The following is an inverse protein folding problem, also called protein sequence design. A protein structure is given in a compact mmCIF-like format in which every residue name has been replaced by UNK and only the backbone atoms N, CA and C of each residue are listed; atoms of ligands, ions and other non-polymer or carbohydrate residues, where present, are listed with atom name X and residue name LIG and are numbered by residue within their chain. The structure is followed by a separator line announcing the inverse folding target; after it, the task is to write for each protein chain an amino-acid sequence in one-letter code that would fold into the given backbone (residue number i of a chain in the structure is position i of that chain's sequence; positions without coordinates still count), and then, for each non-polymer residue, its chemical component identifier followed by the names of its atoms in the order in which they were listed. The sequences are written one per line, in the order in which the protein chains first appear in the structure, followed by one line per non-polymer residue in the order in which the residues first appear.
data_IF_104065272773
#
_entry.id   IF_104065272773
#
_cell.length_a   1.000
_cell.length_b   1.000
_cell.length_c   1.000
_cell.angle_alpha   90.00
_cell.angle_beta   90.00
_cell.angle_gamma   90.00
#
_symmetry.space_group_name_H-M   'P 1'
#
loop_
_entity.id
_entity.type
_entity.pdbx_description
1 polymer ?
#
# COMPACT_ATOMS: atom_id res chain seq x y z
N UNK A 1 -22.81 30.55 1.14
CA UNK A 1 -21.87 29.95 0.03
C UNK A 1 -20.95 29.20 0.25
N UNK A 2 -19.83 29.84 1.44
CA UNK A 2 -18.57 29.57 1.71
C UNK A 2 -19.30 27.66 2.37
N UNK A 3 -19.74 27.29 2.64
CA UNK A 3 -19.65 26.10 3.17
C UNK A 3 -20.55 25.22 2.44
N UNK A 4 -21.21 25.18 1.01
CA UNK A 4 -21.66 24.89 0.17
C UNK A 4 -19.67 23.91 -0.76
N UNK A 5 -19.24 24.85 -0.74
CA UNK A 5 -17.79 24.61 -1.29
C UNK A 5 -16.95 23.42 -0.57
N UNK A 6 -16.85 24.07 0.78
CA UNK A 6 -15.99 22.95 2.10
C UNK A 6 -16.33 21.51 1.85
N UNK A 7 -17.66 21.48 1.83
CA UNK A 7 -18.16 20.26 1.90
C UNK A 7 -17.49 19.16 0.54
N UNK A 8 -17.27 19.17 -0.52
CA UNK A 8 -16.47 18.55 -1.59
C UNK A 8 -15.03 18.68 -1.40
N UNK A 9 -14.43 19.68 -0.94
CA UNK A 9 -13.16 19.68 -0.56
C UNK A 9 -12.51 18.66 0.40
N UNK A 10 -13.29 18.77 1.42
CA UNK A 10 -12.85 17.77 2.22
C UNK A 10 -12.70 15.98 1.98
N UNK A 11 -14.06 16.01 0.97
CA UNK A 11 -14.11 14.74 0.67
C UNK A 11 -13.30 14.22 -0.46
N UNK A 12 -12.36 15.13 -1.14
CA UNK A 12 -11.82 14.32 -1.68
C UNK A 12 -10.49 14.34 -1.63
N UNK A 13 -9.62 14.86 0.12
CA UNK A 13 -8.85 14.78 0.60
C UNK A 13 -8.80 13.22 1.39
N UNK A 14 -9.59 12.57 1.68
CA UNK A 14 -9.77 11.36 2.06
C UNK A 14 -9.42 10.07 0.91
N UNK A 15 -9.80 10.54 -0.18
CA UNK A 15 -9.71 9.70 -1.17
C UNK A 15 -8.26 9.14 -1.81
N UNK A 16 -6.88 10.54 -1.37
CA UNK A 16 -5.76 10.19 -2.36
C UNK A 16 -4.67 9.80 -1.20
N UNK A 17 -5.43 9.71 0.22
CA UNK A 17 -4.19 9.29 0.98
C UNK A 17 -4.12 7.85 0.86
N UNK A 18 -4.67 7.14 0.01
CA UNK A 18 -4.58 5.21 -0.01
C UNK A 18 -2.99 5.30 -0.87
N UNK A 19 -2.83 6.06 -1.85
CA UNK A 19 -1.83 5.61 -2.86
C UNK A 19 -0.61 6.31 -2.19
N UNK A 20 -0.16 6.34 -0.72
CA UNK A 20 1.39 7.79 -0.87
C UNK A 20 2.00 6.77 -0.13
N UNK A 21 1.78 5.53 -0.13
CA UNK A 21 2.36 4.64 0.91
C UNK A 21 3.97 4.22 -0.01
N UNK A 22 5.34 4.79 1.16
CA UNK A 22 6.77 4.48 -0.15
C UNK A 22 6.80 2.94 0.67
N UNK A 23 7.73 2.43 0.08
CA UNK A 23 8.42 1.31 0.00
C UNK A 23 9.40 1.42 1.06
N UNK A 24 9.40 0.53 1.86
CA UNK A 24 10.60 0.44 3.21
C UNK A 24 11.73 -0.27 2.71
N UNK A 25 12.22 -0.96 1.52
CA UNK A 25 13.15 -1.30 1.17
C UNK A 25 13.71 -0.92 -0.35
N UNK A 26 14.91 -0.44 -0.49
CA UNK A 26 15.18 -0.33 -1.97
C UNK A 26 14.86 -1.13 -2.93
N UNK A 27 15.06 -0.70 -3.96
CA UNK A 27 14.10 -1.36 -5.02
C UNK A 27 15.16 -2.83 -5.66
N UNK A 28 16.50 -1.84 -5.38
CA UNK A 28 17.74 -3.57 -6.10
C UNK A 28 17.65 -4.85 -4.81
N UNK A 29 16.48 -4.35 -3.63
CA UNK A 29 16.60 -5.55 -3.08
C UNK A 29 15.32 -6.41 -2.83
N UNK A 30 14.24 -5.88 -3.83
CA UNK A 30 12.80 -6.34 -4.10
C UNK A 30 13.09 -7.52 -5.07
N UNK A 31 14.59 -7.97 -5.80
CA UNK A 31 14.51 -8.74 -6.64
C UNK A 31 15.79 -9.35 -6.77
N UNK A 32 16.18 -10.79 -7.20
CA UNK A 32 17.30 -11.22 -7.38
C UNK A 32 17.43 -12.67 -6.46
N UNK A 33 18.33 -13.57 -6.55
CA UNK A 33 18.16 -15.13 -5.91
C UNK A 33 17.59 -14.98 -4.74
N UNK A 34 18.16 -13.80 -3.93
CA UNK A 34 17.47 -13.64 -2.24
C UNK A 34 17.04 -12.43 -1.76
N UNK A 35 15.88 -12.39 -2.60
CA UNK A 35 15.02 -11.05 -2.73
C UNK A 35 14.95 -11.00 -1.27
N UNK A 36 14.45 -9.57 -0.31
CA UNK A 36 13.96 -9.51 0.75
C UNK A 36 12.40 -9.23 1.21
N UNK A 37 12.30 -10.29 2.23
CA UNK A 37 10.81 -10.74 2.02
C UNK A 37 10.25 -9.80 3.57
N UNK A 38 9.72 -8.91 3.55
CA UNK A 38 8.95 -8.45 4.52
C UNK A 38 7.63 -9.10 4.87
N UNK A 39 7.81 -8.50 6.30
CA UNK A 39 6.97 -9.76 7.27
C UNK A 39 5.28 -9.39 6.96
N UNK A 40 4.72 -10.29 7.06
CA UNK A 40 3.17 -10.18 7.05
C UNK A 40 2.54 -8.96 7.92
N UNK A 41 1.88 -8.08 7.63
CA UNK A 41 1.33 -6.97 8.57
C UNK A 41 -0.38 -7.02 8.46
N UNK A 42 -0.64 -6.78 9.69
CA UNK A 42 -1.95 -7.33 10.00
C UNK A 42 -2.48 -5.53 9.81
N UNK A 43 -3.68 -5.48 9.38
CA UNK A 43 -4.80 -4.29 9.39
C UNK A 43 -5.93 -4.56 9.66
N UNK A 44 -7.07 -3.39 9.77
CA UNK A 44 -7.91 -3.83 9.97
C UNK A 44 -9.28 -4.54 8.78
N UNK A 45 -8.27 -4.12 7.29
CA UNK A 45 -9.06 -4.83 5.97
C UNK A 45 -8.52 -6.29 5.88
N UNK A 46 -9.03 -7.69 5.98
CA UNK A 46 -8.05 -8.70 5.80
C UNK A 46 -7.24 -8.77 4.71
N UNK A 47 -6.13 -9.13 4.74
CA UNK A 47 -4.94 -9.56 3.94
C UNK A 47 -5.89 -10.87 2.77
N UNK A 48 -6.02 -10.81 1.78
CA UNK A 48 -6.43 -12.19 1.16
C UNK A 48 -5.71 -12.99 1.11
N UNK A 49 -6.15 -14.26 1.30
CA UNK A 49 -4.83 -15.46 1.22
C UNK A 49 -4.23 -15.55 -0.08
N UNK A 50 -2.98 -14.95 0.29
CA UNK A 50 -1.81 -14.97 -0.81
C UNK A 50 -0.96 -16.52 -0.86
N UNK A 51 -1.56 -16.77 -1.80
CA UNK A 51 -0.54 -18.65 -2.08
C UNK A 51 0.88 -17.91 -1.67
N UNK A 52 1.69 -19.05 -1.07
CA UNK A 52 2.77 -19.45 -0.71
C UNK A 52 4.14 -18.80 -1.86
N UNK A 53 4.98 -17.60 -1.79
CA UNK A 53 5.82 -17.49 -2.70
C UNK A 53 7.03 -18.22 -3.35
N UNK A 54 6.68 -19.38 -4.55
CA UNK A 54 7.39 -19.74 -4.98
C UNK A 54 7.99 -19.08 -5.59
N UNK A 55 9.34 -19.26 -6.00
CA UNK A 55 10.37 -18.81 -6.96
C UNK A 55 10.35 -19.33 -8.20
N UNK A 56 10.50 -18.04 -9.28
CA UNK A 56 11.01 -18.33 -10.76
C UNK A 56 12.08 -19.82 -10.63
N UNK A 57 11.94 -20.45 -11.67
CA UNK A 57 12.95 -21.41 -12.38
C UNK A 57 14.04 -20.75 -12.35
#
# INVERSE_FOLDING_TARGET
MLTRFLLPILGTTVLVTGCASSSQYPINESYGPEPKLPEPKTSLFPTVNIAPAQGWP
#
